data_IF_337841914024
#
_entry.id   IF_337841914024
#
_cell.length_a   1.000
_cell.length_b   1.000
_cell.length_c   1.000
_cell.angle_alpha   90.00
_cell.angle_beta   90.00
_cell.angle_gamma   90.00
#
_symmetry.space_group_name_H-M   'P 1'
#
loop_
_entity.id
_entity.type
_entity.pdbx_description
1 polymer ?
#
# COMPACT_ATOMS: atom_id res chain seq x y z
N UNK A 1 -3.17 -1.84 7.75
CA UNK A 1 -4.43 -1.97 6.75
C UNK A 1 -3.77 -0.84 5.44
N UNK A 2 -4.26 -1.92 4.27
CA UNK A 2 -3.57 -1.33 2.46
C UNK A 2 -4.94 -0.64 2.32
N UNK A 3 -4.85 0.35 1.81
CA UNK A 3 -5.91 0.89 1.20
C UNK A 3 -5.74 1.33 -0.18
N UNK A 4 -6.57 1.28 -1.13
CA UNK A 4 -6.02 2.01 -2.52
C UNK A 4 -7.02 1.35 -4.10
N UNK A 5 -6.96 1.96 -4.80
CA UNK A 5 -7.33 1.96 -6.17
C UNK A 5 -7.49 0.70 -6.56
N UNK A 6 -8.11 -0.40 -7.47
CA UNK A 6 -7.28 -1.55 -8.32
C UNK A 6 -5.93 -1.35 -9.11
N UNK A 7 -5.33 -1.76 -9.62
CA UNK A 7 -4.48 -1.68 -10.35
C UNK A 7 -2.91 -0.35 -9.60
N UNK A 8 -3.27 -0.01 -8.56
CA UNK A 8 -2.56 0.70 -7.39
C UNK A 8 -1.28 0.01 -7.30
N UNK A 9 -1.01 -0.97 -7.47
CA UNK A 9 -0.08 -1.94 -7.12
C UNK A 9 0.10 -2.35 -5.70
N UNK A 10 -1.16 -2.44 -4.98
CA UNK A 10 -1.66 -2.41 -3.77
C UNK A 10 -1.39 -3.69 -3.00
N UNK A 11 -1.63 -4.70 -3.78
CA UNK A 11 -1.29 -6.43 -3.43
C UNK A 11 0.49 -7.14 -3.21
N UNK A 12 1.16 -6.04 -4.59
CA UNK A 12 2.04 -6.44 -4.62
C UNK A 12 2.91 -5.39 -3.51
N UNK A 13 2.34 -3.89 -3.21
CA UNK A 13 3.00 -3.33 -1.84
C UNK A 13 2.95 -4.11 -0.31
N UNK A 14 1.90 -4.65 -0.63
CA UNK A 14 1.19 -5.69 0.76
C UNK A 14 2.85 -7.19 1.18
N UNK A 15 2.91 -7.43 0.08
CA UNK A 15 4.11 -8.68 -0.29
C UNK A 15 4.87 -7.83 -0.01
N UNK A 16 5.65 -6.90 -0.06
CA UNK A 16 6.99 -6.24 -0.07
C UNK A 16 6.92 -5.57 0.68
N UNK A 17 6.34 -5.21 1.90
CA UNK A 17 6.41 -4.74 3.79
C UNK A 17 6.01 -5.92 4.34
N UNK A 18 5.41 -6.98 4.23
CA UNK A 18 5.53 -8.16 4.58
C UNK A 18 7.28 -8.51 4.49
N UNK A 19 7.69 -8.72 3.27
CA UNK A 19 9.37 -9.44 3.43
C UNK A 19 10.04 -8.09 4.13
N UNK A 20 9.81 -6.90 4.28
CA UNK A 20 10.58 -5.84 4.87
C UNK A 20 10.46 -6.33 6.51
N UNK A 21 9.12 -6.39 6.56
CA UNK A 21 9.03 -6.50 8.66
C UNK A 21 9.66 -8.24 8.65
N UNK A 22 9.72 -9.02 7.64
CA UNK A 22 10.30 -10.02 7.69
C UNK A 22 11.79 -10.09 8.05
N UNK A 23 12.37 -9.42 7.34
CA UNK A 23 13.85 -9.03 7.22
C UNK A 23 13.97 -8.63 9.01
N UNK A 24 13.31 -7.68 9.14
CA UNK A 24 13.62 -6.95 10.48
C UNK A 24 13.12 -7.46 11.76
N UNK A 25 12.90 -9.01 11.59
CA UNK A 25 12.70 -10.15 12.78
C UNK A 25 11.46 -10.01 12.92
N UNK A 26 10.68 -9.58 12.22
CA UNK A 26 9.23 -9.35 12.41
C UNK A 26 8.51 -10.81 12.03
N UNK A 27 7.07 -11.51 12.56
CA UNK A 27 6.58 -12.41 11.93
C UNK A 27 5.15 -11.87 11.34
N UNK A 28 4.82 -11.19 9.99
CA UNK A 28 4.29 -10.89 9.40
C UNK A 28 2.83 -11.90 9.00
N UNK A 29 1.59 -11.88 9.34
CA UNK A 29 0.57 -12.32 8.48
C UNK A 29 0.05 -11.37 7.19
N UNK A 30 -0.15 -11.96 6.15
CA UNK A 30 -0.84 -11.27 5.18
C UNK A 30 -2.68 -11.86 5.26
N UNK A 31 -3.58 -10.97 4.98
CA UNK A 31 -4.83 -11.48 4.86
C UNK A 31 -5.65 -10.60 3.70
N UNK A 32 -6.20 -11.88 2.97
CA UNK A 32 -6.97 -11.40 1.78
C UNK A 32 -7.89 -10.95 1.95
N UNK A 33 -8.67 -9.81 1.75
CA UNK A 33 -9.87 -9.20 1.78
C UNK A 33 -10.34 -8.60 0.71
N UNK A 34 -9.54 -8.65 -0.31
CA UNK A 34 -10.42 -8.80 -1.76
C UNK A 34 -11.69 -9.95 -2.33
N UNK A 35 -12.51 -10.01 -2.17
CA UNK A 35 -13.91 -10.67 -2.02
C UNK A 35 -14.22 -11.09 -3.13
N UNK A 36 -14.39 -10.16 -4.05
CA UNK A 36 -14.45 -9.78 -5.42
C UNK A 36 -13.97 -10.29 -6.55
N UNK A 37 -12.58 -10.49 -6.27
CA UNK A 37 -11.45 -11.23 -7.53
C UNK A 37 -10.60 -11.68 -7.35
N UNK A 38 -11.34 -13.34 -7.13
CA UNK A 38 -10.51 -15.00 -6.33
C UNK A 38 -9.22 -14.55 -7.05
N UNK A 39 -8.72 -13.84 -8.29
CA UNK A 39 -7.15 -13.60 -8.74
C UNK A 39 -6.37 -12.87 -7.63
N UNK A 40 -7.05 -12.08 -7.02
CA UNK A 40 -6.24 -10.90 -6.07
C UNK A 40 -5.93 -11.90 -4.87
N UNK A 41 -6.41 -12.45 -4.73
CA UNK A 41 -6.37 -13.68 -3.47
C UNK A 41 -5.07 -14.63 -3.53
N UNK A 42 -5.46 -15.23 -4.50
CA UNK A 42 -4.19 -15.92 -5.31
C UNK A 42 -3.14 -15.52 -5.62
N UNK A 43 -3.24 -13.80 -6.52
CA UNK A 43 -1.46 -13.18 -6.18
C UNK A 43 -1.12 -13.15 -5.30
N UNK A 44 -1.82 -12.88 -3.47
CA UNK A 44 -1.33 -12.77 -2.43
C UNK A 44 -0.76 -13.83 -1.81
N UNK A 45 -1.74 -14.91 -2.11
CA UNK A 45 -0.79 -16.48 -2.08
C UNK A 45 0.41 -16.82 -2.18
N UNK A 46 0.28 -16.72 -3.96
CA UNK A 46 1.89 -16.58 -5.02
C UNK A 46 2.80 -15.78 -4.17
N UNK A 47 2.51 -14.41 -4.20
CA UNK A 47 3.49 -13.38 -3.39
C UNK A 47 3.95 -13.97 -1.75
N UNK A 48 3.34 -14.34 -1.30
CA UNK A 48 2.94 -14.65 0.27
C UNK A 48 4.17 -15.99 0.16
N UNK A 49 4.09 -16.91 -1.05
CA UNK A 49 5.01 -18.22 -0.57
C UNK A 49 5.97 -18.00 -1.33
N UNK A 50 6.18 -16.61 -1.79
CA UNK A 50 7.84 -16.86 -2.62
C UNK A 50 8.61 -16.03 -1.53
N UNK A 51 8.06 -15.74 -0.30
CA UNK A 51 8.66 -14.47 0.38
C UNK A 51 8.55 -15.76 1.83
N UNK A 52 7.91 -16.78 2.00
CA UNK A 52 8.00 -17.42 2.75
C UNK A 52 7.01 -16.88 4.48
N UNK A 53 6.09 -15.59 3.77
CA UNK A 53 4.96 -14.87 4.67
C UNK A 53 3.58 -16.19 5.09
N UNK A 54 2.99 -16.27 5.68
CA UNK A 54 1.85 -16.99 6.09
C UNK A 54 0.71 -15.84 5.23
N UNK A 55 -0.59 -16.47 4.60
CA UNK A 55 -1.66 -15.74 3.53
C UNK A 55 -2.84 -16.38 4.81
N UNK A 56 -3.47 -15.31 5.18
CA UNK A 56 -5.00 -15.84 5.74
C UNK A 56 -5.86 -15.32 4.36
N UNK A 57 -6.67 -16.84 3.95
CA UNK A 57 -7.26 -16.38 2.70
C UNK A 57 -8.55 -17.09 3.83
N UNK A 58 -9.70 -16.52 3.60
CA UNK A 58 -10.99 -16.98 4.38
C UNK A 58 -11.91 -17.44 3.15
N UNK A 59 -12.86 -18.49 3.65
CA UNK A 59 -13.96 -18.76 2.80
C UNK A 59 -15.36 -18.11 2.40
N UNK A 60 -15.19 -17.12 3.11
CA UNK A 60 -16.55 -16.27 2.98
C UNK A 60 -16.82 -15.34 1.70
N UNK A 61 -17.81 -14.47 1.92
CA UNK A 61 -18.07 -13.37 1.29
C UNK A 61 -17.66 -12.01 1.85
N UNK A 62 -17.84 -11.76 3.42
CA UNK A 62 -17.64 -10.93 4.19
C UNK A 62 -16.37 -10.24 4.38
N UNK A 63 -15.63 -9.15 3.97
CA UNK A 63 -14.31 -8.58 4.15
C UNK A 63 -14.00 -8.36 5.26
N UNK A 64 -14.72 -7.95 6.50
CA UNK A 64 -14.74 -7.53 7.67
C UNK A 64 -14.94 -8.36 8.22
N UNK A 65 -15.78 -9.72 8.52
CA UNK A 65 -15.47 -11.22 9.06
C UNK A 65 -14.06 -11.62 8.83
N UNK A 66 -13.43 -11.41 7.56
CA UNK A 66 -12.13 -12.50 6.79
C UNK A 66 -11.29 -11.46 7.58
N UNK A 67 -11.18 -10.54 8.02
CA UNK A 67 -10.39 -9.35 8.57
C UNK A 67 -10.20 -9.90 9.86
N UNK A 68 -11.05 -9.88 10.61
CA UNK A 68 -11.26 -10.33 12.08
C UNK A 68 -10.53 -11.84 12.34
N UNK A 69 -11.11 -12.49 11.24
CA UNK A 69 -10.65 -13.94 11.34
C UNK A 69 -8.78 -14.01 11.22
N UNK A 70 -8.63 -12.85 10.03
CA UNK A 70 -7.28 -13.04 10.01
C UNK A 70 -6.40 -12.58 10.90
N UNK A 71 -7.14 -11.75 12.36
CA UNK A 71 -6.47 -11.25 13.34
C UNK A 71 -6.38 -12.14 14.01
N UNK A 72 -7.29 -13.21 14.31
CA UNK A 72 -7.09 -14.37 15.05
C UNK A 72 -6.61 -15.59 14.59
N UNK A 73 -6.41 -15.79 13.42
CA UNK A 73 -5.38 -16.31 12.77
C UNK A 73 -3.95 -16.09 13.14
N UNK A 74 -3.35 -14.96 13.33
CA UNK A 74 -2.75 -14.20 13.24
C UNK A 74 -2.19 -14.71 15.09
N UNK A 75 -3.00 -14.40 15.84
CA UNK A 75 -2.98 -14.70 17.20
C UNK A 75 -2.37 -16.23 17.83
N UNK A 76 -3.87 -16.80 17.09
CA UNK A 76 -3.48 -18.52 17.10
C UNK A 76 -1.88 -19.61 16.40
N UNK A 77 -1.40 -18.33 15.52
CA UNK A 77 -0.28 -18.64 14.76
C UNK A 77 1.40 -17.39 15.31
N UNK A 78 0.64 -17.11 16.48
CA UNK A 78 1.85 -16.11 16.90
C UNK A 78 2.65 -15.36 16.20
N UNK A 79 2.12 -14.83 15.31
CA UNK A 79 1.97 -13.73 14.44
C UNK A 79 1.72 -12.24 14.91
N UNK A 80 3.11 -11.36 14.62
CA UNK A 80 3.32 -9.87 15.78
C UNK A 80 2.44 -8.81 14.67
N UNK A 81 2.56 -9.37 13.84
CA UNK A 81 1.71 -8.29 12.33
C UNK A 81 1.10 -8.53 11.15
N UNK A 82 -0.39 -8.03 11.02
CA UNK A 82 -1.24 -8.42 10.26
C UNK A 82 -1.02 -7.09 9.47
N UNK A 83 -0.69 -7.73 8.00
CA UNK A 83 -0.95 -6.79 6.51
C UNK A 83 -2.45 -6.49 6.60
N UNK A 84 -3.42 -5.94 6.60
CA UNK A 84 -4.84 -6.70 5.90
C UNK A 84 -4.87 -5.55 4.51
N UNK A 85 -5.31 -6.56 3.55
CA UNK A 85 -5.00 -6.13 1.89
C UNK A 85 -6.34 -6.18 1.14
N UNK A 86 -7.01 -4.79 1.51
CA UNK A 86 -8.61 -4.92 1.49
C UNK A 86 -8.73 -4.51 -0.63
N UNK A 87 -9.78 -4.55 -0.77
CA UNK A 87 -10.00 -4.87 -2.37
C UNK A 87 -9.90 -3.25 -2.80
N UNK A 88 -9.78 -3.33 -4.23
CA UNK A 88 -9.70 -1.91 -4.90
C UNK A 88 -10.96 -2.01 -5.74
N UNK A 89 -11.42 -0.66 -6.37
CA UNK A 89 -12.24 -0.55 -7.48
C UNK A 89 -11.55 0.17 -8.24
N UNK A 90 -11.72 0.48 -9.47
CA UNK A 90 -11.21 1.39 -10.87
C UNK A 90 -11.49 2.52 -10.41
N UNK A 91 -12.44 2.73 -9.38
CA UNK A 91 -12.95 4.51 -9.46
C UNK A 91 -13.03 4.93 -7.72
N UNK A 92 -12.91 5.56 -7.05
CA UNK A 92 -13.46 5.96 -5.94
C UNK A 92 -15.11 6.14 -5.92
N UNK A 93 -15.94 4.66 -4.98
CA UNK A 93 -17.20 5.07 -5.21
C UNK A 93 -17.36 4.55 -3.44
N UNK A 94 -18.90 4.52 -3.05
CA UNK A 94 -19.53 5.13 -1.96
C UNK A 94 -19.07 3.67 -1.13
N UNK A 95 -19.47 2.67 -1.77
CA UNK A 95 -19.50 0.87 -1.63
C UNK A 95 -17.96 0.78 -1.27
N UNK A 96 -17.11 1.50 -1.77
CA UNK A 96 -15.59 1.31 -1.67
C UNK A 96 -15.42 1.95 -0.24
N UNK A 97 -15.77 2.62 -0.15
CA UNK A 97 -15.31 3.48 1.33
C UNK A 97 -16.10 3.15 2.53
N UNK A 98 -17.63 2.93 2.54
CA UNK A 98 -18.15 2.29 3.24
C UNK A 98 -17.53 0.64 3.69
N UNK A 99 -16.97 -0.03 2.77
CA UNK A 99 -16.52 -0.83 3.03
C UNK A 99 -15.20 -1.04 3.86
N UNK A 100 -14.14 -0.09 3.62
CA UNK A 100 -12.79 0.32 3.91
C UNK A 100 -13.17 0.85 5.82
N UNK A 101 -13.71 1.83 5.79
CA UNK A 101 -14.61 1.70 6.97
C UNK A 101 -14.76 1.18 8.07
N UNK A 102 -15.92 0.06 7.35
CA UNK A 102 -16.77 -0.74 8.13
C UNK A 102 -14.92 -2.02 8.82
N UNK A 103 -14.13 -1.94 7.72
CA UNK A 103 -12.81 -2.61 7.86
C UNK A 103 -12.29 -2.11 9.14
N UNK A 104 -11.65 -0.81 8.77
CA UNK A 104 -11.18 0.37 10.24
C UNK A 104 -11.73 -0.43 11.11
N UNK A 105 -13.36 -0.14 11.37
CA UNK A 105 -14.16 0.13 12.72
C UNK A 105 -13.50 -1.22 13.44
N UNK A 106 -14.05 -2.53 12.67
CA UNK A 106 -13.73 -4.04 13.15
C UNK A 106 -12.50 -4.34 13.60
N UNK A 107 -10.97 -3.73 12.84
CA UNK A 107 -10.36 -4.43 13.12
C UNK A 107 -9.35 -3.31 13.68
N UNK A 108 -9.56 -1.94 13.82
CA UNK A 108 -9.07 -0.82 14.41
C UNK A 108 -7.10 -0.98 13.90
N UNK A 109 -6.91 -0.73 12.91
CA UNK A 109 -5.83 -0.76 12.45
C UNK A 109 -4.74 0.16 12.87
N UNK A 110 -3.61 -0.24 14.11
CA UNK A 110 -2.64 0.52 14.20
C UNK A 110 -2.26 1.68 13.11
N UNK A 111 -1.95 1.85 11.90
CA UNK A 111 -1.77 2.17 10.71
C UNK A 111 -2.79 1.96 9.50
N UNK A 112 -2.86 2.72 9.18
CA UNK A 112 -3.66 2.93 7.64
C UNK A 112 -2.59 3.58 6.51
N UNK A 113 -2.29 2.82 5.53
CA UNK A 113 -1.54 3.17 4.52
C UNK A 113 -2.08 3.01 2.74
N UNK A 114 -2.47 4.46 2.33
CA UNK A 114 -3.05 4.28 0.85
C UNK A 114 -1.85 4.04 0.28
N UNK A 115 -1.75 3.42 -1.22
CA UNK A 115 -1.09 2.89 -2.01
C UNK A 115 -1.77 3.74 -2.86
N UNK A 116 -0.98 4.72 -3.72
CA UNK A 116 -1.11 4.99 -5.05
C UNK A 116 0.07 4.90 -5.98
N UNK A 117 -0.64 4.87 -6.70
CA UNK A 117 0.59 4.70 -8.63
C UNK A 117 0.57 5.81 -9.03
N UNK A 118 2.25 6.01 -9.16
CA UNK A 118 3.24 7.46 -9.31
C UNK A 118 2.73 7.69 -10.90
N UNK A 119 2.60 6.62 -11.82
CA UNK A 119 2.14 7.09 -13.18
C UNK A 119 0.84 7.56 -13.70
N UNK A 120 -0.35 8.01 -12.39
CA UNK A 120 -1.44 8.19 -12.60
C UNK A 120 -1.54 9.67 -12.68
N UNK A 121 -0.63 10.56 -12.46
CA UNK A 121 -0.36 12.04 -12.66
C UNK A 121 -1.15 12.61 -11.49
N UNK A 122 -1.95 13.78 -11.94
CA UNK A 122 -3.21 14.25 -11.26
C UNK A 122 -4.28 13.90 -10.72
N UNK A 123 -4.61 12.93 -10.77
CA UNK A 123 -5.66 12.25 -10.74
C UNK A 123 -4.82 11.34 -9.17
N UNK A 124 -3.92 11.23 -9.19
CA UNK A 124 -3.75 10.81 -7.79
C UNK A 124 -3.91 11.63 -6.30
N UNK A 125 -4.04 12.77 -6.60
CA UNK A 125 -4.08 13.88 -5.49
C UNK A 125 -5.42 13.85 -5.12
N UNK A 126 -6.93 14.05 -6.33
CA UNK A 126 -7.88 13.54 -6.04
C UNK A 126 -8.28 12.26 -5.28
N UNK A 127 -7.59 11.10 -5.76
CA UNK A 127 -8.27 9.68 -5.31
C UNK A 127 -7.61 9.79 -3.50
N UNK A 128 -6.75 10.35 -3.30
CA UNK A 128 -5.76 10.55 -1.91
C UNK A 128 -6.56 11.91 -1.06
N UNK A 129 -7.07 12.68 -2.13
CA UNK A 129 -7.70 13.62 -0.92
C UNK A 129 -9.64 12.97 -0.94
N UNK A 130 -10.03 12.18 -1.98
CA UNK A 130 -11.39 11.32 -1.15
C UNK A 130 -11.21 10.11 -0.18
N UNK A 131 -9.85 9.29 -0.11
CA UNK A 131 -9.82 8.40 1.03
C UNK A 131 -9.31 8.99 2.23
N UNK A 132 -8.95 10.67 2.58
CA UNK A 132 -8.49 11.37 3.25
C UNK A 132 -9.72 11.78 4.29
N UNK A 133 -10.69 11.97 3.64
CA UNK A 133 -11.70 12.73 3.87
C UNK A 133 -12.84 11.19 4.14
N UNK A 134 -12.88 10.31 4.01
CA UNK A 134 -13.34 9.07 4.43
C UNK A 134 -13.04 8.19 5.23
N UNK A 135 -11.56 7.46 4.93
CA UNK A 135 -10.86 6.82 5.51
C UNK A 135 -9.75 7.35 7.02
N UNK A 136 -9.17 8.39 6.62
CA UNK A 136 -8.43 8.97 7.01
C UNK A 136 -7.34 7.76 7.30
N UNK A 137 -6.43 8.16 5.99
CA UNK A 137 -5.12 7.35 6.37
C UNK A 137 -3.94 8.12 7.15
N UNK A 138 -3.01 7.29 7.57
CA UNK A 138 -2.05 7.68 8.54
C UNK A 138 -0.50 8.23 7.20
N UNK A 139 -0.35 7.45 6.17
CA UNK A 139 0.73 7.86 5.02
C UNK A 139 0.66 6.63 4.06
N UNK A 140 1.46 7.01 3.04
CA UNK A 140 1.00 6.59 1.79
C UNK A 140 2.57 5.85 1.32
N UNK A 141 2.06 4.83 0.77
CA UNK A 141 3.37 4.10 -0.43
C UNK A 141 3.18 4.60 -1.87
N UNK A 142 3.85 4.61 -2.52
CA UNK A 142 3.94 5.41 -3.80
C UNK A 142 4.45 4.31 -4.44
N UNK A 143 3.82 3.67 -5.36
CA UNK A 143 3.63 2.72 -6.36
C UNK A 143 4.63 3.13 -7.48
N UNK A 144 5.34 1.86 -8.44
CA UNK A 144 5.72 2.11 -9.78
C UNK A 144 6.46 3.75 -9.74
N UNK A 145 7.74 3.71 -8.96
CA UNK A 145 8.37 5.19 -8.81
C UNK A 145 9.58 5.39 -10.12
N UNK A 146 9.66 3.57 -10.33
CA UNK A 146 10.72 3.78 -11.87
C UNK A 146 10.28 4.33 -13.16
N UNK A 147 9.11 4.35 -12.97
CA UNK A 147 7.97 5.26 -13.85
C UNK A 147 8.66 6.81 -13.87
N UNK A 148 8.20 7.28 -12.50
CA UNK A 148 8.21 8.92 -11.78
C UNK A 148 9.52 9.15 -11.39
N UNK A 149 10.29 9.88 -12.66
CA UNK A 149 12.06 10.35 -12.31
C UNK A 149 11.89 11.63 -11.67
N UNK A 150 10.97 12.23 -11.30
CA UNK A 150 10.87 13.66 -10.65
C UNK A 150 9.90 13.74 -9.34
N UNK A 151 9.28 12.26 -9.15
CA UNK A 151 8.43 12.48 -7.36
C UNK A 151 7.36 13.35 -7.44
N UNK A 152 7.07 14.27 -8.70
CA UNK A 152 6.34 15.01 -8.15
C UNK A 152 4.73 15.18 -7.79
N UNK A 153 4.43 13.79 -7.77
CA UNK A 153 3.12 13.14 -6.99
C UNK A 153 3.13 13.23 -6.09
N UNK A 154 4.32 12.93 -5.07
CA UNK A 154 4.68 12.58 -3.85
C UNK A 154 4.43 14.05 -3.10
N UNK A 155 5.01 15.46 -3.77
CA UNK A 155 5.26 16.31 -3.30
C UNK A 155 3.37 16.86 -2.90
N UNK A 156 3.16 17.21 -4.61
CA UNK A 156 1.56 17.07 -4.55
C UNK A 156 0.79 16.22 -3.50
N UNK A 157 0.56 15.37 -3.32
CA UNK A 157 0.12 14.15 -2.11
C UNK A 157 0.36 15.34 -0.99
N UNK A 158 1.32 15.24 -0.47
CA UNK A 158 1.65 15.90 0.84
C UNK A 158 1.32 17.04 1.26
N UNK A 159 1.33 17.53 0.09
CA UNK A 159 0.99 19.44 -0.11
C UNK A 159 -0.65 19.16 0.47
N UNK A 160 -1.39 18.06 -0.56
CA UNK A 160 -3.00 18.34 -0.34
C UNK A 160 -3.68 17.50 0.64
N UNK A 161 -3.04 16.43 1.26
CA UNK A 161 -3.81 15.71 2.20
C UNK A 161 -3.17 16.15 3.75
N UNK A 162 -1.77 16.39 3.56
CA UNK A 162 -0.61 16.99 5.13
C UNK A 162 -0.20 15.87 5.66
N UNK A 163 -0.72 14.56 4.87
CA UNK A 163 -0.22 12.81 4.85
C UNK A 163 1.30 12.58 4.18
N UNK A 164 2.27 12.24 5.11
CA UNK A 164 3.31 11.88 5.16
C UNK A 164 3.49 10.65 4.08
N UNK A 165 4.44 10.84 2.89
CA UNK A 165 4.86 9.50 1.77
C UNK A 165 5.64 9.04 2.94
N UNK A 166 5.14 7.53 3.20
CA UNK A 166 6.47 6.56 4.34
C UNK A 166 7.11 5.60 3.23
N UNK A 167 6.65 5.08 1.99
CA UNK A 167 7.42 4.04 1.29
C UNK A 167 7.45 4.63 -0.02
N UNK A 168 8.46 4.67 -0.58
CA UNK A 168 8.35 4.36 -1.94
C UNK A 168 8.40 2.66 -2.61
N UNK A 169 7.67 2.58 -3.92
CA UNK A 169 8.33 1.10 -4.26
C UNK A 169 8.54 1.10 -5.53
N UNK A 170 9.40 -0.10 -6.45
CA UNK A 170 10.09 0.63 -7.92
C UNK A 170 10.56 -1.23 -7.88
N UNK A 171 9.57 -1.42 -9.46
CA UNK A 171 10.05 -2.79 -10.12
C UNK A 171 9.23 -3.43 -9.29
N UNK A 172 9.47 -4.97 -9.23
CA UNK A 172 8.56 -6.07 -8.97
C UNK A 172 9.46 -7.18 -7.63
N UNK A 173 10.13 -6.74 -7.41
CA UNK A 173 11.24 -7.40 -6.68
C UNK A 173 10.73 -7.07 -5.13
N UNK A 174 10.66 -7.98 -4.11
CA UNK A 174 10.84 -8.47 -2.99
C UNK A 174 11.16 -7.30 -1.94
N UNK A 175 12.44 -7.08 -2.24
CA UNK A 175 13.06 -6.08 -1.85
C UNK A 175 13.24 -4.08 -2.38
N UNK A 176 12.00 -3.99 -2.85
CA UNK A 176 12.22 -2.87 -4.10
C UNK A 176 11.47 -1.81 -3.27
N UNK A 177 10.56 -1.79 -1.77
CA UNK A 177 10.36 -1.43 -0.68
C UNK A 177 11.67 -0.23 0.20
N UNK A 178 11.47 0.95 -0.35
CA UNK A 178 12.19 1.75 0.40
C UNK A 178 11.43 2.74 1.39
N UNK A 179 12.20 3.24 2.52
CA UNK A 179 11.65 4.09 2.99
C UNK A 179 11.79 5.79 2.41
N UNK A 180 10.70 6.48 2.43
CA UNK A 180 10.99 7.93 1.57
C UNK A 180 11.37 8.91 2.80
N UNK A 181 12.80 9.34 1.66
CA UNK A 181 13.31 10.62 2.91
C UNK A 181 13.18 11.81 1.66
N UNK A 182 12.13 12.93 2.39
CA UNK A 182 12.37 14.06 1.80
C UNK A 182 13.57 14.65 0.77
N UNK A 183 14.48 14.91 1.51
CA UNK A 183 16.16 15.42 1.23
C UNK A 183 16.70 14.44 0.19
N UNK A 184 16.16 13.44 -0.25
CA UNK A 184 17.18 12.76 -1.22
C UNK A 184 15.98 13.10 -2.63
N UNK A 185 14.70 13.24 -2.16
CA UNK A 185 13.95 13.27 -3.32
C UNK A 185 14.25 14.50 -4.07
N UNK A 186 14.40 15.71 -2.65
CA UNK A 186 14.70 17.30 -3.26
C UNK A 186 16.05 16.87 -4.14
N UNK A 187 16.80 16.32 -3.48
CA UNK A 187 18.00 16.07 -4.54
C UNK A 187 17.90 15.56 -6.14
N UNK A 188 16.80 14.36 -6.04
CA UNK A 188 16.62 14.23 -7.27
C UNK A 188 16.15 15.17 -8.32
N UNK A 189 15.22 15.79 -7.65
CA UNK A 189 15.01 17.13 -8.49
C UNK A 189 15.48 17.99 -8.86
N UNK A 190 16.64 18.13 -7.95
CA UNK A 190 18.26 19.21 -8.16
C UNK A 190 18.48 18.82 -9.14
N UNK A 191 18.99 17.62 -8.82
CA UNK A 191 20.25 16.86 -9.98
C UNK A 191 19.64 16.99 -11.82
N UNK A 192 18.54 16.76 -11.89
CA UNK A 192 17.70 17.05 -13.19
C UNK A 192 17.98 18.32 -13.72
N UNK A 193 17.62 19.48 -12.93
CA UNK A 193 17.58 20.56 -13.26
C UNK A 193 19.25 21.03 -13.32
N UNK A 194 20.24 20.55 -12.87
CA UNK A 194 21.52 20.99 -13.16
C UNK A 194 22.20 20.63 -14.67
N UNK A 195 22.85 22.15 -15.33
CA UNK A 195 23.91 21.37 -16.29
C UNK A 195 24.38 20.47 -16.60
N UNK A 196 24.36 19.18 -17.43
CA UNK A 196 26.23 18.38 -17.33
C UNK A 196 26.77 19.41 -17.74
N UNK A 197 28.08 18.48 -16.97
CA UNK A 197 29.38 18.97 -16.66
C UNK A 197 30.12 19.15 -18.36
N UNK A 198 28.99 18.79 -19.11
CA UNK A 198 29.73 18.56 -20.43
C UNK A 198 29.69 19.52 -21.32
N UNK A 199 28.53 20.57 -21.04
CA UNK A 199 28.45 21.71 -21.54
C UNK A 199 29.38 23.02 -21.47
N UNK A 200 30.75 22.94 -21.04
CA UNK A 200 31.83 23.54 -21.20
C UNK A 200 32.21 23.54 -21.77
#
# INVERSE_FOLDING_TARGET
MLVGLQGSGKTTAAAKLAYRLKQENHSPLLVACDVYRPAAADQLETLGGEIGVRVYRGDGQDPVKIAQEGIQDAIDNLRDVVIVDTAGRLHVDDEMMDEAENIKRAVKPDQILMVVDAMTGQDVVNVASAFSQRVDFDGVIMSKMDGDARGGGALSIKQVTGKPIKFISSGEKPDSLEEFHPDRMAKRCLLYTSPSPRDT
#
